data_IF_169246530092
#
_entry.id   IF_169246530092
#
_cell.length_a   1.000
_cell.length_b   1.000
_cell.length_c   1.000
_cell.angle_alpha   90.00
_cell.angle_beta   90.00
_cell.angle_gamma   90.00
#
_symmetry.space_group_name_H-M   'P 1'
#
loop_
_entity.id
_entity.type
_entity.pdbx_description
1 polymer ?
#
# COMPACT_ATOMS: atom_id res chain seq x y z
N UNK A 1 -18.42 1.66 -4.15
CA UNK A 1 -17.37 0.72 -3.82
C UNK A 1 -16.49 1.56 -3.51
N UNK A 2 -15.73 1.10 -2.16
CA UNK A 2 -14.63 1.84 -1.64
C UNK A 2 -13.33 1.56 -2.51
N UNK A 3 -12.86 2.61 -2.95
CA UNK A 3 -11.63 2.91 -3.65
C UNK A 3 -10.39 2.21 -2.97
N UNK A 4 -9.52 1.37 -3.75
CA UNK A 4 -8.09 0.89 -3.24
C UNK A 4 -7.41 1.22 -4.21
N UNK A 5 -6.16 2.05 -4.07
CA UNK A 5 -4.90 1.74 -4.55
C UNK A 5 -3.97 1.08 -4.50
N UNK A 6 -3.03 0.65 -5.58
CA UNK A 6 -2.34 -0.71 -5.44
C UNK A 6 -0.81 -0.05 -5.70
N UNK A 7 -0.23 0.28 -4.93
CA UNK A 7 1.28 1.18 -5.50
C UNK A 7 2.10 0.40 -4.52
N UNK A 8 2.91 -0.34 -5.95
CA UNK A 8 4.03 -0.95 -6.02
C UNK A 8 3.41 -2.52 -7.08
N UNK A 9 3.02 -1.84 -8.13
CA UNK A 9 2.29 -3.13 -9.04
C UNK A 9 3.19 -4.54 -9.21
N UNK A 10 4.20 -4.70 -8.31
CA UNK A 10 5.18 -6.13 -9.21
C UNK A 10 4.55 -6.88 -8.67
N UNK A 11 4.56 -8.36 -9.09
CA UNK A 11 4.39 -9.18 -8.52
C UNK A 11 3.36 -9.42 -7.35
N UNK A 12 3.58 -9.13 -6.42
CA UNK A 12 2.52 -8.86 -5.07
C UNK A 12 1.89 -7.97 -5.13
N UNK A 13 2.02 -7.07 -5.41
CA UNK A 13 0.83 -5.83 -5.61
C UNK A 13 -0.51 -6.40 -6.41
N UNK A 14 0.24 -6.55 -8.33
CA UNK A 14 -0.40 -7.37 -9.12
C UNK A 14 -1.06 -8.78 -8.49
N UNK A 15 -0.66 -9.97 -7.56
CA UNK A 15 -1.60 -10.75 -6.95
C UNK A 15 -2.79 -10.36 -6.17
N UNK A 16 -2.19 -9.31 -5.17
CA UNK A 16 -3.74 -8.70 -4.14
C UNK A 16 -4.29 -7.95 -5.15
N UNK A 17 -4.30 -7.13 -5.87
CA UNK A 17 -4.66 -5.98 -6.09
C UNK A 17 -6.17 -6.77 -7.60
N UNK A 18 -5.18 -7.91 -7.81
CA UNK A 18 -6.21 -8.55 -8.65
C UNK A 18 -7.37 -9.74 -7.77
N UNK A 19 -6.61 -10.03 -6.86
CA UNK A 19 -7.53 -10.73 -5.82
C UNK A 19 -8.63 -9.88 -5.29
N UNK A 20 -8.62 -8.51 -5.17
CA UNK A 20 -9.82 -7.47 -4.42
C UNK A 20 -10.31 -7.52 -5.99
N UNK A 21 -10.30 -7.28 -7.38
CA UNK A 21 -10.46 -6.65 -8.21
C UNK A 21 -12.05 -7.97 -8.20
N UNK A 22 -11.57 -9.50 -8.28
CA UNK A 22 -12.04 -10.52 -8.25
C UNK A 22 -13.02 -10.52 -7.79
N UNK A 23 -13.09 -9.97 -6.38
CA UNK A 23 -14.65 -10.04 -5.29
C UNK A 23 -15.68 -8.80 -5.73
N UNK A 24 -15.14 -7.95 -6.51
CA UNK A 24 -16.02 -7.44 -7.54
C UNK A 24 -16.76 -5.89 -6.03
N UNK A 25 -16.41 -5.52 -5.05
CA UNK A 25 -16.88 -4.87 -4.11
C UNK A 25 -15.91 -3.85 -4.10
N UNK A 26 -14.54 -3.85 -4.49
CA UNK A 26 -13.99 -2.44 -4.64
C UNK A 26 -13.63 -1.92 -5.89
N UNK A 27 -13.14 -0.41 -5.50
CA UNK A 27 -12.67 0.09 -7.14
C UNK A 27 -11.17 -0.18 -7.04
N UNK A 28 -10.73 -1.00 -7.91
CA UNK A 28 -9.17 -1.34 -7.52
C UNK A 28 -8.32 -0.20 -8.61
N UNK A 29 -7.38 0.66 -8.35
CA UNK A 29 -6.79 1.38 -9.21
C UNK A 29 -5.35 1.30 -8.91
N UNK A 30 -4.66 0.38 -10.22
CA UNK A 30 -3.09 0.34 -10.09
C UNK A 30 -2.02 1.36 -10.44
N UNK A 31 -1.24 1.51 -9.39
CA UNK A 31 -0.18 2.42 -10.46
C UNK A 31 1.32 1.65 -11.05
N UNK A 32 0.95 2.03 -11.95
CA UNK A 32 1.96 0.92 -13.21
C UNK A 32 2.55 2.22 -14.08
N UNK A 33 4.10 1.91 -14.27
CA UNK A 33 4.74 2.74 -15.12
C UNK A 33 5.65 1.68 -16.28
N UNK A 34 6.14 2.15 -17.00
CA UNK A 34 7.26 2.14 -18.61
C UNK A 34 6.30 1.02 -19.17
N UNK A 35 7.09 -0.08 -19.54
CA UNK A 35 6.38 -1.28 -20.43
C UNK A 35 5.51 -1.99 -19.32
N UNK A 36 5.24 -1.92 -18.24
CA UNK A 36 4.30 -3.15 -17.49
C UNK A 36 2.88 -1.77 -17.61
N UNK A 37 3.42 -1.06 -17.81
CA UNK A 37 1.61 0.38 -17.66
C UNK A 37 1.09 0.14 -19.55
N UNK A 38 2.13 0.18 -20.40
CA UNK A 38 2.18 -0.04 -21.56
C UNK A 38 1.44 -1.42 -22.27
N UNK A 39 1.85 -2.16 -21.56
CA UNK A 39 1.06 -4.15 -22.27
C UNK A 39 -0.02 -3.60 -20.79
N UNK A 40 -0.17 -3.38 -19.57
CA UNK A 40 -1.27 -4.00 -19.11
C UNK A 40 -2.80 -2.58 -19.68
N UNK A 41 -2.23 -1.40 -20.14
CA UNK A 41 -3.41 -1.02 -21.34
C UNK A 41 -3.74 -1.64 -22.12
N UNK A 42 -2.84 -1.75 -22.76
CA UNK A 42 -3.42 -2.53 -24.12
C UNK A 42 -4.07 -4.27 -24.18
N UNK A 43 -3.75 -4.90 -23.00
CA UNK A 43 -3.51 -6.72 -23.28
C UNK A 43 -4.21 -6.98 -21.60
N UNK A 44 -4.38 -5.97 -20.49
CA UNK A 44 -4.79 -5.87 -19.18
C UNK A 44 -4.04 -7.03 -18.60
N UNK A 45 -4.39 -7.38 -17.49
CA UNK A 45 -3.41 -8.28 -16.32
C UNK A 45 -4.13 -9.51 -16.28
N UNK A 46 -2.63 -10.46 -16.46
CA UNK A 46 -3.42 -11.84 -15.93
C UNK A 46 -2.59 -12.10 -14.93
N UNK A 47 -3.08 -12.93 -14.30
CA UNK A 47 -2.27 -13.38 -12.92
C UNK A 47 -2.82 -15.39 -12.80
N UNK A 48 -1.73 -16.03 -13.43
CA UNK A 48 -1.80 -17.31 -13.01
C UNK A 48 -1.55 -17.70 -11.22
N UNK A 49 -2.40 -18.78 -11.24
CA UNK A 49 -2.44 -18.56 -9.66
C UNK A 49 -2.87 -20.45 -9.33
N UNK A 50 -2.48 -20.87 -8.40
CA UNK A 50 -2.73 -21.97 -7.82
C UNK A 50 -3.99 -22.36 -7.40
N UNK A 51 -4.82 -20.80 -6.89
CA UNK A 51 -6.40 -20.81 -6.58
C UNK A 51 -7.01 -20.04 -7.66
N UNK A 52 -6.89 -20.33 -8.43
CA UNK A 52 -7.56 -20.26 -10.03
C UNK A 52 -7.36 -19.30 -10.31
N UNK A 53 -7.29 -19.13 -11.88
CA UNK A 53 -6.81 -17.95 -12.61
C UNK A 53 -7.42 -16.41 -12.34
N UNK A 54 -6.37 -15.69 -12.95
CA UNK A 54 -7.87 -14.08 -12.75
C UNK A 54 -7.32 -13.83 -14.15
N UNK A 55 -7.68 -13.09 -15.00
CA UNK A 55 -7.57 -12.27 -16.46
C UNK A 55 -8.72 -10.60 -16.06
N UNK A 56 -8.18 -9.29 -15.77
CA UNK A 56 -8.57 -8.36 -15.79
C UNK A 56 -8.53 -7.83 -17.22
N UNK A 57 -9.75 -7.90 -17.89
CA UNK A 57 -9.02 -7.35 -19.32
C UNK A 57 -8.68 -5.83 -19.24
N UNK A 58 -8.34 -5.51 -20.67
CA UNK A 58 -7.87 -4.15 -20.21
C UNK A 58 -9.28 -2.93 -20.17
N UNK A 59 -9.90 -2.51 -20.40
CA UNK A 59 -11.58 -2.19 -20.25
C UNK A 59 -11.76 -2.10 -18.66
N UNK A 60 -11.66 -3.04 -18.10
CA UNK A 60 -11.80 -3.34 -16.97
C UNK A 60 -10.70 -2.71 -15.48
N UNK A 61 -9.62 -2.73 -16.48
CA UNK A 61 -8.30 -2.66 -15.54
C UNK A 61 -7.99 -0.91 -15.53
N UNK A 62 -8.51 -0.67 -14.50
CA UNK A 62 -8.01 1.20 -13.82
C UNK A 62 -6.55 1.14 -13.81
N UNK A 63 -5.69 1.56 -14.44
CA UNK A 63 -4.20 1.78 -14.37
C UNK A 63 -4.09 3.46 -14.38
N UNK A 64 -3.23 3.76 -13.99
CA UNK A 64 -2.59 5.16 -13.76
C UNK A 64 -1.03 5.15 -13.38
N UNK A 65 -0.87 6.40 -14.62
CA UNK A 65 0.82 6.45 -14.80
C UNK A 65 1.27 6.73 -13.23
N UNK A 66 0.51 7.51 -12.81
CA UNK A 66 0.97 9.01 -11.11
C UNK A 66 -0.21 8.55 -10.64
N UNK A 67 0.46 8.92 -9.11
CA UNK A 67 -0.88 8.66 -8.31
C UNK A 67 -1.51 10.03 -7.87
N UNK A 68 -1.33 11.19 -8.39
CA UNK A 68 -1.92 12.72 -8.72
C UNK A 68 -3.42 12.08 -9.36
N UNK A 69 -3.01 11.46 -10.83
CA UNK A 69 -4.25 10.66 -11.59
C UNK A 69 -4.84 10.06 -10.76
N UNK A 70 -4.78 9.16 -9.81
CA UNK A 70 -5.55 8.35 -9.35
C UNK A 70 -6.41 9.05 -8.20
N UNK A 71 -5.93 10.51 -7.54
CA UNK A 71 -6.68 10.95 -6.09
C UNK A 71 -7.08 10.56 -5.02
N UNK A 72 -7.32 10.65 -4.32
CA UNK A 72 -7.50 10.48 -3.31
C UNK A 72 -8.41 9.25 -2.59
N UNK A 73 -8.06 8.12 -2.16
CA UNK A 73 -8.88 6.64 -2.03
C UNK A 73 -9.11 6.31 -0.47
N UNK A 74 -9.76 5.60 -0.54
CA UNK A 74 -10.29 4.82 1.04
C UNK A 74 -8.74 4.07 1.60
N UNK A 75 -8.38 3.31 0.25
CA UNK A 75 -7.04 2.18 0.99
C UNK A 75 -5.88 2.50 -0.16
N UNK A 76 -4.66 2.36 0.59
CA UNK A 76 -3.56 1.92 0.19
C UNK A 76 -2.90 0.22 0.09
N UNK A 77 -2.81 -0.13 -0.78
CA UNK A 77 -2.03 -1.52 -0.53
C UNK A 77 -0.46 -0.88 -1.19
N UNK A 78 -0.34 -0.89 -0.27
CA UNK A 78 1.46 -0.50 -0.58
C UNK A 78 2.96 -1.74 -0.34
N UNK A 79 3.24 -1.97 -1.85
CA UNK A 79 3.62 -3.06 -2.48
C UNK A 79 5.14 -2.94 -3.00
N UNK A 80 6.17 -1.57 -3.03
CA UNK A 80 7.37 -0.91 -3.47
C UNK A 80 8.13 -2.40 -2.72
N UNK A 81 9.31 -2.19 -3.99
CA UNK A 81 10.57 -2.97 -3.22
C UNK A 81 11.04 -1.92 -1.81
N UNK A 82 11.60 -2.68 -1.01
CA UNK A 82 12.49 -1.97 0.01
C UNK A 82 13.56 -1.00 -0.43
N UNK A 83 13.90 -1.24 -1.79
CA UNK A 83 14.94 0.17 -2.35
C UNK A 83 14.54 0.89 -2.46
N UNK A 84 13.35 1.08 -2.65
CA UNK A 84 12.12 2.19 -3.11
C UNK A 84 11.50 2.77 -2.18
N UNK A 85 12.12 2.29 -0.91
CA UNK A 85 10.71 2.82 0.13
C UNK A 85 10.78 4.91 0.27
N UNK A 86 11.91 5.65 -0.28
CA UNK A 86 12.25 6.64 -0.10
C UNK A 86 11.42 7.64 -0.92
N UNK A 87 11.06 6.99 -1.87
CA UNK A 87 9.82 7.44 -2.93
C UNK A 87 8.57 7.39 -2.48
N UNK A 88 8.04 6.31 -1.53
CA UNK A 88 7.02 6.02 -0.35
C UNK A 88 6.08 7.45 0.06
N UNK A 89 6.38 8.26 0.21
CA UNK A 89 5.89 9.72 0.59
C UNK A 89 5.55 10.56 -0.53
N UNK A 90 6.09 10.75 -2.14
CA UNK A 90 5.73 11.05 -2.58
C UNK A 90 4.69 10.67 -3.63
N UNK A 91 5.11 9.07 -3.76
CA UNK A 91 3.87 8.52 -3.83
C UNK A 91 2.52 8.44 -3.20
N UNK A 92 2.36 8.35 -1.94
CA UNK A 92 1.36 7.96 -0.90
C UNK A 92 0.51 9.42 -0.75
N UNK A 93 1.35 10.63 -0.68
CA UNK A 93 0.81 11.96 -0.20
C UNK A 93 -0.55 12.55 -1.22
N UNK A 94 -0.50 11.80 -2.70
CA UNK A 94 -1.48 12.24 -3.33
C UNK A 94 -2.24 11.84 -3.43
N UNK A 95 -2.47 10.08 -2.81
CA UNK A 95 -3.91 9.79 -2.63
C UNK A 95 -4.25 9.50 -1.01
N UNK A 96 -3.60 10.22 0.11
CA UNK A 96 -4.12 10.08 1.21
C UNK A 96 -5.17 11.55 1.51
N UNK A 97 -6.20 11.18 2.79
CA UNK A 97 -7.00 12.04 3.18
C UNK A 97 -7.28 11.57 4.38
N UNK A 98 -7.77 12.33 5.50
CA UNK A 98 -7.53 11.55 7.12
C UNK A 98 -8.32 10.07 7.49
N UNK A 99 -9.00 9.86 6.16
CA UNK A 99 -9.46 8.73 6.40
C UNK A 99 -8.71 7.73 5.58
N UNK A 100 -8.24 7.86 4.77
CA UNK A 100 -7.12 7.04 4.32
C UNK A 100 -6.62 6.05 5.07
N UNK A 101 -6.52 4.39 4.93
CA UNK A 101 -6.01 3.69 5.68
C UNK A 101 -5.15 2.89 4.70
N UNK A 102 -3.43 2.42 5.19
CA UNK A 102 -2.57 2.21 4.74
C UNK A 102 -1.94 1.05 4.88
N UNK A 103 -1.82 -0.19 3.79
CA UNK A 103 -1.54 -1.72 3.96
C UNK A 103 -0.21 -1.93 3.77
N UNK A 104 0.82 -1.92 4.50
CA UNK A 104 2.24 -1.52 3.75
C UNK A 104 2.61 -3.18 3.37
N UNK A 105 2.57 -4.20 2.65
CA UNK A 105 3.05 -5.19 2.23
C UNK A 105 4.55 -5.32 1.87
N UNK A 106 5.74 -5.16 2.48
CA UNK A 106 7.18 -5.23 2.12
C UNK A 106 7.78 -6.19 3.40
N UNK A 107 8.82 -6.86 2.25
CA UNK A 107 9.86 -7.61 2.73
C UNK A 107 10.74 -6.68 3.40
N UNK A 108 10.62 -6.94 5.07
CA UNK A 108 11.20 -5.98 5.97
C UNK A 108 10.65 -5.67 7.03
N UNK A 109 10.92 -4.68 8.24
CA UNK A 109 10.69 -3.34 8.71
C UNK A 109 10.92 -2.25 8.64
N UNK A 110 9.80 -1.48 8.07
CA UNK A 110 9.71 -0.01 7.36
C UNK A 110 8.52 0.39 8.62
N UNK A 111 7.99 0.03 8.96
CA UNK A 111 6.43 0.54 9.20
C UNK A 111 6.94 2.18 9.95
N UNK A 112 7.70 2.05 11.25
CA UNK A 112 7.97 3.05 12.09
C UNK A 112 8.90 3.90 11.26
N UNK A 113 9.47 3.65 10.03
CA UNK A 113 10.40 4.47 9.00
C UNK A 113 9.58 5.36 7.98
N UNK A 114 8.58 4.57 7.54
CA UNK A 114 7.28 4.64 6.78
C UNK A 114 6.91 5.94 7.73
N UNK A 115 6.12 5.64 9.16
CA UNK A 115 5.61 6.54 10.08
C UNK A 115 6.33 7.73 9.78
N UNK A 116 7.46 8.25 10.04
CA UNK A 116 8.59 9.83 10.01
C UNK A 116 8.62 10.31 8.83
N UNK A 117 8.54 9.33 8.01
CA UNK A 117 8.71 9.80 6.62
C UNK A 117 7.51 10.26 5.64
N UNK A 118 6.32 10.08 6.11
CA UNK A 118 5.30 10.51 5.94
C UNK A 118 4.98 11.84 6.81
N UNK A 119 5.13 11.92 8.14
CA UNK A 119 4.93 12.73 8.96
C UNK A 119 5.50 14.10 8.62
N UNK A 120 6.74 13.79 8.35
CA UNK A 120 8.00 14.81 7.89
C UNK A 120 7.52 15.53 6.92
N UNK A 121 7.61 15.00 5.59
CA UNK A 121 6.78 15.23 4.27
C UNK A 121 5.28 15.43 4.53
N UNK A 122 4.07 15.56 5.31
CA UNK A 122 3.20 16.31 5.27
C UNK A 122 3.33 17.37 5.88
N UNK A 123 4.27 17.29 6.99
CA UNK A 123 3.91 18.65 7.96
C UNK A 123 4.82 19.70 6.60
N UNK A 124 5.47 19.36 6.10
CA UNK A 124 6.45 20.33 4.71
C UNK A 124 5.31 20.63 4.04
N UNK A 125 4.78 20.12 3.46
CA UNK A 125 3.91 20.49 2.25
C UNK A 125 2.72 20.83 3.01
N UNK A 126 1.82 20.79 4.35
CA UNK A 126 0.82 21.68 4.95
C UNK A 126 1.27 22.55 5.82
N UNK A 127 2.52 23.18 5.71
CA UNK A 127 2.80 24.33 6.57
C UNK A 127 3.01 24.52 8.20
N UNK A 128 2.63 23.51 8.22
CA UNK A 128 2.64 23.16 10.08
C UNK A 128 3.68 22.71 10.52
N UNK A 129 4.66 24.17 10.65
CA UNK A 129 6.28 24.15 11.08
C UNK A 129 6.18 23.52 13.01
N UNK A 130 5.93 22.18 13.34
CA UNK A 130 6.15 21.91 14.41
C UNK A 130 7.45 21.85 14.89
N UNK A 131 8.41 22.52 15.30
CA UNK A 131 9.79 22.16 15.58
C UNK A 131 10.26 21.62 17.05
N UNK A 132 9.96 19.73 16.76
CA UNK A 132 10.32 18.78 17.77
C UNK A 132 11.44 18.80 17.94
N UNK A 133 11.79 19.41 18.80
CA UNK A 133 13.37 19.35 19.85
C UNK A 133 13.89 17.72 19.91
N UNK A 134 14.93 17.56 19.21
CA UNK A 134 15.68 16.22 19.39
C UNK A 134 15.96 16.77 20.63
N UNK A 135 15.45 16.22 21.80
CA UNK A 135 16.02 15.31 23.33
C UNK A 135 16.37 14.02 22.96
N UNK A 136 17.89 13.72 22.89
CA UNK A 136 18.68 12.60 23.05
C UNK A 136 18.56 11.81 24.13
N UNK A 137 17.32 11.26 24.94
CA UNK A 137 16.71 10.46 25.82
C UNK A 137 15.84 9.44 25.43
N UNK A 138 16.28 8.38 26.06
CA UNK A 138 15.54 7.02 25.51
C UNK A 138 14.23 7.00 26.20
N UNK A 139 13.39 6.96 25.99
CA UNK A 139 11.90 6.42 26.34
C UNK A 139 10.82 6.01 24.86
N UNK A 140 10.46 5.00 25.16
CA UNK A 140 10.07 4.09 24.20
C UNK A 140 8.31 4.66 23.90
N UNK A 141 7.97 5.83 23.71
CA UNK A 141 6.67 6.35 23.31
C UNK A 141 6.71 7.86 23.07
N UNK A 142 7.57 8.23 21.64
CA UNK A 142 7.30 9.24 21.28
C UNK A 142 6.12 8.89 19.84
N UNK A 143 4.94 8.89 20.28
CA UNK A 143 3.83 9.57 19.69
C UNK A 143 3.22 10.31 18.53
N UNK A 144 4.23 10.11 17.57
CA UNK A 144 3.73 10.66 16.33
C UNK A 144 2.64 10.54 15.95
N UNK A 145 1.79 11.37 16.31
CA UNK A 145 0.06 11.02 15.90
C UNK A 145 -0.08 11.55 14.35
N UNK A 146 -0.25 10.44 13.67
CA UNK A 146 -0.53 9.97 12.06
C UNK A 146 -1.84 11.43 11.94
N UNK A 147 -1.57 11.98 10.94
CA UNK A 147 -2.11 13.26 10.24
C UNK A 147 -2.64 13.40 9.29
N UNK A 148 -1.83 12.56 8.51
CA UNK A 148 -2.03 12.10 7.09
C UNK A 148 -3.08 11.14 6.28
N UNK A 149 -2.97 10.43 7.37
CA UNK A 149 -3.98 9.06 7.20
C UNK A 149 -4.49 8.49 8.71
N UNK A 150 -5.23 7.68 8.73
CA UNK A 150 -6.21 6.97 9.82
C UNK A 150 -5.33 5.71 10.74
N UNK A 151 -4.74 5.19 9.47
CA UNK A 151 -4.12 4.14 10.02
C UNK A 151 -3.73 3.62 9.16
N UNK A 152 -2.10 3.26 9.35
CA UNK A 152 -0.62 2.05 9.08
C UNK A 152 -1.40 0.93 9.68
N UNK A 153 -1.08 -0.07 8.19
CA UNK A 153 -0.84 -1.44 9.05
C UNK A 153 0.09 -2.21 8.27
N UNK A 154 1.06 -3.02 9.20
CA UNK A 154 2.14 -3.69 8.86
C UNK A 154 1.71 -5.30 8.25
N UNK A 155 2.10 -5.56 7.36
CA UNK A 155 1.36 -7.07 6.48
C UNK A 155 2.97 -7.93 6.13
N UNK A 156 2.75 -8.91 6.66
CA UNK A 156 3.28 -9.87 6.07
C UNK A 156 2.65 -10.85 5.07
N UNK A 157 2.80 -10.93 3.91
CA UNK A 157 2.34 -12.04 2.86
C UNK A 157 3.66 -13.12 2.69
N UNK A 158 2.83 -14.32 3.12
CA UNK A 158 3.57 -15.51 2.79
C UNK A 158 2.93 -15.71 1.53
N UNK A 159 3.61 -15.70 0.26
CA UNK A 159 3.38 -15.88 -0.93
C UNK A 159 4.72 -16.17 -1.57
N UNK A 160 4.62 -17.01 -2.77
CA UNK A 160 5.29 -17.18 -4.03
C UNK A 160 4.80 -16.86 -5.32
N UNK A 161 5.34 -15.36 -5.11
CA UNK A 161 4.79 -14.71 -6.76
C UNK A 161 6.02 -13.98 -7.76
N UNK A 162 5.78 -14.66 -8.78
CA UNK A 162 6.75 -13.26 -9.47
C UNK A 162 6.09 -13.13 -11.11
N UNK A 163 6.65 -11.89 -11.19
CA UNK A 163 6.27 -11.21 -12.36
C UNK A 163 7.08 -11.66 -13.42
N UNK A 164 6.77 -12.39 -14.16
CA UNK A 164 7.25 -13.49 -15.54
C UNK A 164 7.32 -12.44 -16.71
N UNK A 165 6.45 -10.96 -16.99
CA UNK A 165 6.13 -10.52 -18.37
C UNK A 165 5.39 -9.62 -17.67
N UNK A 166 5.79 -8.21 -18.39
CA UNK A 166 4.65 -6.91 -18.12
C UNK A 166 3.36 -7.88 -18.48
N UNK A 167 2.37 -6.87 -17.38
CA UNK A 167 1.33 -7.68 -17.49
C UNK A 167 0.64 -9.26 -16.72
N UNK A 168 2.01 -9.98 -16.46
CA UNK A 168 1.63 -11.87 -16.12
C UNK A 168 2.13 -11.58 -14.93
N UNK A 169 1.69 -12.29 -13.99
CA UNK A 169 2.07 -12.73 -12.75
C UNK A 169 1.76 -14.12 -12.46
N UNK A 170 3.12 -14.85 -11.95
CA UNK A 170 2.91 -16.77 -11.60
C UNK A 170 2.58 -16.38 -10.20
N UNK A 171 1.60 -17.19 -9.49
CA UNK A 171 1.21 -17.02 -8.12
C UNK A 171 1.46 -18.79 -7.89
N UNK A 172 2.67 -19.02 -7.73
CA UNK A 172 3.16 -20.68 -7.30
C UNK A 172 2.53 -21.21 -5.88
N UNK A 173 2.91 -20.48 -4.85
CA UNK A 173 2.53 -21.44 -3.35
C UNK A 173 1.87 -20.31 -2.50
N UNK A 174 1.30 -20.91 -1.53
CA UNK A 174 0.65 -19.90 -0.73
C UNK A 174 -0.01 -18.73 -0.99
N UNK A 175 -0.14 -17.46 -0.31
CA UNK A 175 -1.26 -16.24 -0.34
C UNK A 175 -1.85 -16.40 1.16
N UNK A 176 -1.32 -16.18 1.90
CA UNK A 176 -1.93 -15.74 3.28
C UNK A 176 -0.73 -14.89 3.43
N UNK A 177 -2.11 -13.52 3.68
CA UNK A 177 -1.55 -12.34 3.86
C UNK A 177 -1.97 -12.42 5.84
N UNK A 178 -0.89 -11.34 6.20
CA UNK A 178 -1.31 -11.54 7.87
C UNK A 178 -1.05 -9.39 7.79
N UNK A 179 -2.06 -9.01 9.06
CA UNK A 179 -1.98 -7.65 8.74
C UNK A 179 -2.14 -6.95 10.12
N UNK A 180 -1.00 -6.24 11.01
CA UNK A 180 -0.96 -5.86 12.30
C UNK A 180 -1.35 -4.29 12.37
N UNK A 181 -1.56 -3.22 13.36
CA UNK A 181 -2.00 -2.05 12.98
C UNK A 181 -0.03 -1.55 13.64
N UNK A 182 0.47 -0.53 12.80
CA UNK A 182 1.67 -0.42 13.22
C UNK A 182 1.15 1.50 14.29
N UNK A 183 0.92 1.73 13.24
CA UNK A 183 0.10 3.19 13.90
C UNK A 183 -1.59 3.72 13.75
N UNK A 184 -1.63 4.50 14.38
CA UNK A 184 -3.25 4.98 14.21
C UNK A 184 -2.86 6.47 14.15
N UNK A 185 -4.09 7.07 14.16
CA UNK A 185 -4.63 8.42 13.95
C UNK A 185 -5.36 9.11 15.68
N UNK A 186 -6.11 7.31 16.25
CA UNK A 186 -6.47 7.65 17.20
C UNK A 186 -5.62 6.49 18.47
N UNK A 187 -5.84 7.68 19.58
CA UNK A 187 -4.98 7.27 20.96
C UNK A 187 -5.39 5.67 20.47
N UNK A 188 -3.94 4.16 20.67
CA UNK A 188 -4.19 3.22 20.80
C UNK A 188 -5.25 2.76 22.01
N UNK A 189 -6.74 2.28 21.70
CA UNK A 189 -7.33 1.18 22.14
C UNK A 189 -6.88 0.21 22.57
N UNK A 190 -6.32 0.10 24.23
CA UNK A 190 -5.86 -1.18 24.40
C UNK A 190 -5.86 -2.48 23.62
N UNK A 191 -6.02 -3.20 23.37
CA UNK A 191 -6.02 -4.76 22.90
C UNK A 191 -6.48 -5.24 23.99
N UNK A 192 -7.48 -5.56 24.22
CA UNK A 192 -8.07 -6.05 24.80
C UNK A 192 -8.38 -7.61 24.47
N UNK A 193 -7.19 -8.29 24.69
CA UNK A 193 -7.17 -9.87 24.20
C UNK A 193 -8.09 -10.17 24.84
N UNK A 194 -8.91 -10.49 24.18
CA UNK A 194 -10.00 -11.83 23.80
C UNK A 194 -9.79 -13.01 23.51
N UNK A 195 -9.20 -14.03 24.12
CA UNK A 195 -9.38 -15.23 24.41
C UNK A 195 -10.71 -15.84 24.48
N UNK A 196 -11.55 -15.97 23.71
CA UNK A 196 -12.11 -17.30 23.75
C UNK A 196 -11.99 -18.60 22.49
#
# INVERSE_FOLDING_TARGET
KKSIAIVGSGAVGCYYGARLWECKDYDVHFFMRGEHYDTCKTDGLEVKSVYGDIIIPPEQLNIHSSTEEMGQVDWVILALKSTALDAAPSLLLPLLKPSTRIIAIMNGLFEDELVKMLDLEYQKISGSSTTSNHDDGGGDDDGTTLTCCSAIYGGMALLCSNRIAPGKIDHSYAGKLTVGIAASSSPKAEVEERHK
#
